data_IF_811309760707
#
_entry.id   IF_811309760707
#
_cell.length_a   1.000
_cell.length_b   1.000
_cell.length_c   1.000
_cell.angle_alpha   90.00
_cell.angle_beta   90.00
_cell.angle_gamma   90.00
#
_symmetry.space_group_name_H-M   'P 1'
#
loop_
_entity.id
_entity.type
_entity.pdbx_description
1 polymer ?
#
# COMPACT_ATOMS: atom_id res chain seq x y z
N UNK A 1 22.35 0.01 -24.91
CA UNK A 1 21.92 0.83 -25.50
C UNK A 1 20.85 0.99 -24.83
N UNK A 2 20.18 1.54 -23.88
CA UNK A 2 19.09 1.99 -23.49
C UNK A 2 18.19 2.30 -23.89
N UNK A 3 16.79 1.30 -23.89
CA UNK A 3 15.27 1.59 -24.04
C UNK A 3 14.91 2.90 -23.92
N UNK A 4 14.38 3.68 -24.80
CA UNK A 4 13.34 4.96 -25.25
C UNK A 4 12.15 4.58 -24.63
N UNK A 5 11.25 5.59 -24.02
CA UNK A 5 9.78 5.63 -24.11
C UNK A 5 9.05 5.25 -25.52
N UNK A 6 9.30 5.47 -26.31
CA UNK A 6 8.51 4.66 -27.13
C UNK A 6 8.81 3.42 -28.01
N UNK A 7 9.78 2.76 -26.88
CA UNK A 7 10.52 1.51 -27.53
C UNK A 7 9.53 0.48 -26.61
N UNK A 8 9.18 0.88 -24.94
CA UNK A 8 8.86 0.57 -23.92
C UNK A 8 6.78 0.16 -24.48
N UNK A 9 6.76 -1.60 -24.01
CA UNK A 9 5.72 -2.44 -24.56
C UNK A 9 5.04 -2.32 -23.06
N UNK A 10 3.87 -2.34 -22.76
CA UNK A 10 3.09 -2.55 -21.38
C UNK A 10 3.65 -3.44 -20.08
N UNK A 11 4.38 -4.14 -20.56
CA UNK A 11 5.06 -5.20 -19.50
C UNK A 11 6.74 -4.60 -18.94
N UNK A 12 7.51 -3.66 -19.95
CA UNK A 12 8.50 -3.24 -19.61
C UNK A 12 8.11 -1.97 -18.71
N UNK A 13 6.61 -1.55 -19.09
CA UNK A 13 5.96 -0.21 -18.04
C UNK A 13 6.04 -1.02 -16.54
N UNK A 14 5.55 -2.30 -16.84
CA UNK A 14 4.92 -2.83 -15.35
C UNK A 14 6.21 -2.85 -14.47
N UNK A 15 7.41 -3.41 -15.29
CA UNK A 15 8.36 -3.62 -14.35
C UNK A 15 9.11 -2.50 -14.13
N UNK A 16 9.15 -1.13 -14.47
CA UNK A 16 9.48 -0.23 -14.07
C UNK A 16 9.01 0.16 -12.81
N UNK A 17 7.54 0.21 -12.56
CA UNK A 17 6.44 0.40 -11.68
C UNK A 17 6.64 -0.42 -10.25
N UNK A 18 7.31 -1.76 -10.96
CA UNK A 18 7.26 -3.21 -9.55
C UNK A 18 8.58 -2.92 -9.17
N UNK A 19 9.78 -2.25 -9.77
CA UNK A 19 10.75 -2.11 -9.72
C UNK A 19 11.22 -1.08 -8.16
N UNK A 20 10.03 -0.08 -8.91
CA UNK A 20 10.09 1.01 -7.84
C UNK A 20 9.95 0.88 -6.57
N UNK A 21 8.56 0.35 -6.41
CA UNK A 21 7.70 -0.18 -5.43
C UNK A 21 8.19 -1.44 -4.45
N UNK A 22 9.37 -2.35 -5.25
CA UNK A 22 9.80 -3.05 -4.55
C UNK A 22 11.26 -3.00 -3.56
N UNK A 23 11.73 -1.51 -3.95
CA UNK A 23 13.04 -1.77 -3.40
C UNK A 23 13.35 -0.39 -2.97
N UNK A 24 13.39 0.03 -1.40
CA UNK A 24 13.57 1.11 -0.86
C UNK A 24 14.27 1.91 -1.37
N UNK A 25 14.29 3.18 -1.14
CA UNK A 25 14.96 4.43 -1.39
C UNK A 25 15.54 4.37 -2.71
N UNK A 26 14.92 3.90 -4.06
CA UNK A 26 15.70 3.73 -5.02
C UNK A 26 15.72 5.02 -5.84
N UNK A 27 17.26 5.21 -6.94
CA UNK A 27 16.63 5.97 -6.88
C UNK A 27 16.79 5.80 -8.68
N UNK A 28 16.22 6.84 -9.45
CA UNK A 28 16.06 6.67 -11.50
C UNK A 28 17.20 5.97 -11.75
N UNK A 29 18.15 6.32 -11.51
CA UNK A 29 19.80 5.67 -12.48
C UNK A 29 19.73 4.64 -12.21
N UNK A 30 19.34 3.83 -10.88
CA UNK A 30 19.22 2.32 -10.40
C UNK A 30 18.36 1.52 -11.34
N UNK A 31 17.14 2.45 -11.13
CA UNK A 31 16.06 1.61 -12.34
C UNK A 31 16.65 1.53 -13.74
N UNK A 32 17.45 2.58 -14.33
CA UNK A 32 17.70 2.51 -15.29
C UNK A 32 18.58 1.49 -16.12
N UNK A 33 19.74 1.61 -14.98
CA UNK A 33 20.65 0.59 -15.19
C UNK A 33 20.36 -0.48 -15.20
N UNK A 34 19.19 -1.30 -14.39
CA UNK A 34 18.66 -2.78 -13.90
C UNK A 34 18.30 -2.93 -14.27
N UNK A 35 17.17 -2.00 -15.22
CA UNK A 35 15.99 -2.46 -16.57
C UNK A 35 16.23 -2.24 -17.66
N UNK A 36 17.78 -1.80 -18.37
CA UNK A 36 18.67 -0.89 -19.42
C UNK A 36 17.04 -0.39 -20.15
N UNK A 37 16.47 0.58 -19.56
CA UNK A 37 15.54 1.20 -20.01
C UNK A 37 16.43 2.97 -20.04
N UNK A 38 16.22 3.80 -20.54
CA UNK A 38 16.70 5.42 -20.28
C UNK A 38 16.13 5.93 -18.56
N UNK A 39 16.67 6.81 -18.34
CA UNK A 39 16.27 7.57 -17.09
C UNK A 39 14.83 8.07 -17.80
N UNK A 40 14.99 8.96 -18.73
CA UNK A 40 13.49 9.97 -19.44
C UNK A 40 12.65 9.02 -19.36
N UNK A 41 13.08 7.62 -19.96
CA UNK A 41 11.63 6.96 -19.78
C UNK A 41 11.04 6.46 -18.58
N UNK A 42 11.91 6.19 -17.66
CA UNK A 42 11.48 5.45 -16.04
C UNK A 42 10.53 6.57 -15.29
N UNK A 43 11.35 7.95 -15.28
CA UNK A 43 10.20 8.90 -15.03
C UNK A 43 9.04 9.35 -15.78
N UNK A 44 9.11 9.33 -16.77
CA UNK A 44 7.88 9.44 -17.86
C UNK A 44 6.64 8.53 -17.23
N UNK A 45 7.60 6.82 -17.02
CA UNK A 45 6.18 6.23 -16.84
C UNK A 45 5.91 6.28 -15.42
N UNK A 46 6.88 6.17 -14.43
CA UNK A 46 6.50 6.48 -13.08
C UNK A 46 5.27 8.07 -13.06
N UNK A 47 5.71 9.00 -13.46
CA UNK A 47 4.67 10.08 -13.59
C UNK A 47 3.32 9.83 -14.65
N UNK A 48 3.13 8.71 -15.21
CA UNK A 48 2.16 8.26 -16.18
C UNK A 48 1.07 7.75 -14.96
N UNK A 49 2.03 7.13 -14.30
CA UNK A 49 0.82 6.05 -12.96
C UNK A 49 1.08 6.92 -11.87
N UNK A 50 0.81 8.25 -11.76
CA UNK A 50 0.87 8.64 -11.16
C UNK A 50 1.95 8.82 -9.79
N UNK A 51 2.94 8.03 -9.43
CA UNK A 51 3.79 7.87 -8.45
C UNK A 51 4.63 9.22 -8.28
N UNK A 52 4.59 9.89 -7.65
CA UNK A 52 5.65 11.21 -6.61
C UNK A 52 6.86 10.70 -6.47
N UNK A 53 7.74 10.51 -7.75
CA UNK A 53 8.85 10.19 -7.06
C UNK A 53 10.27 11.48 -6.21
N UNK A 54 9.30 12.68 -5.80
CA UNK A 54 10.10 13.37 -4.70
C UNK A 54 9.90 12.84 -3.46
N UNK A 55 8.52 12.10 -3.10
CA UNK A 55 8.48 11.51 -2.07
C UNK A 55 8.89 9.94 -2.62
N UNK A 56 10.73 9.91 -2.26
CA UNK A 56 11.56 8.22 -2.13
C UNK A 56 10.83 7.21 -1.71
N UNK A 57 10.72 6.35 -1.95
CA UNK A 57 9.81 5.35 -1.84
C UNK A 57 10.27 5.08 -0.60
N UNK A 58 9.71 4.89 0.44
CA UNK A 58 9.96 5.61 2.21
C UNK A 58 9.88 3.93 2.98
N UNK A 59 9.40 3.10 2.39
CA UNK A 59 9.13 1.66 2.70
C UNK A 59 8.54 0.73 1.70
N UNK A 60 8.84 -0.48 1.47
CA UNK A 60 8.26 -1.12 0.84
C UNK A 60 7.21 -2.21 1.65
N UNK A 61 6.19 -2.53 1.21
CA UNK A 61 5.28 -3.38 1.67
C UNK A 61 4.46 -4.18 0.36
N UNK A 62 3.97 -5.54 1.21
CA UNK A 62 3.38 -6.61 0.30
C UNK A 62 1.58 -6.03 0.12
N UNK A 63 1.62 -5.44 -1.05
CA UNK A 63 0.09 -4.94 -1.21
C UNK A 63 -1.01 -6.13 -2.24
N UNK A 64 -0.21 -7.26 -1.95
CA UNK A 64 -1.24 -8.40 -2.33
C UNK A 64 -0.67 -9.50 -1.07
N UNK A 65 -0.40 -9.01 -0.04
CA UNK A 65 -0.97 -10.12 1.70
C UNK A 65 -2.29 -10.47 1.30
N UNK A 66 -3.41 -9.35 0.85
CA UNK A 66 -4.83 -10.15 1.60
C UNK A 66 -5.15 -10.34 0.13
N UNK A 67 -4.52 -10.39 -1.12
CA UNK A 67 -5.38 -11.29 -2.37
C UNK A 67 -6.12 -12.61 -2.27
N UNK A 68 -5.67 -13.50 -0.91
CA UNK A 68 -6.20 -14.89 -0.74
C UNK A 68 -5.54 -14.83 0.78
N UNK A 69 -6.82 -15.04 1.48
CA UNK A 69 -6.81 -15.17 3.12
C UNK A 69 -6.76 -16.53 3.13
N UNK A 70 -5.79 -16.84 3.62
CA UNK A 70 -5.84 -18.82 3.66
C UNK A 70 -4.73 -18.95 4.77
N UNK A 71 -3.92 -18.18 5.56
CA UNK A 71 -3.71 -18.34 6.54
C UNK A 71 -4.61 -17.29 7.78
N UNK A 72 -4.34 -17.77 9.07
CA UNK A 72 -4.85 -17.50 10.21
C UNK A 72 -3.78 -16.11 10.58
N UNK A 73 -2.75 -15.72 10.27
CA UNK A 73 -2.41 -14.57 10.15
C UNK A 73 -2.91 -13.59 9.39
N UNK A 74 -3.24 -14.12 8.20
CA UNK A 74 -4.12 -12.93 6.82
C UNK A 74 -5.24 -12.15 7.67
N UNK A 75 -5.62 -13.66 8.50
CA UNK A 75 -7.26 -13.28 8.69
C UNK A 75 -7.09 -12.31 10.27
N UNK A 76 -6.12 -12.97 11.50
CA UNK A 76 -5.94 -11.96 12.59
C UNK A 76 -6.42 -10.68 11.84
N UNK A 77 -4.74 -10.11 10.95
CA UNK A 77 -4.85 -8.77 10.52
C UNK A 77 -5.30 -7.92 10.23
N UNK A 78 -6.38 -8.68 9.30
CA UNK A 78 -7.76 -8.23 8.82
C UNK A 78 -8.80 -8.23 9.57
N UNK A 79 -9.16 -8.78 10.02
CA UNK A 79 -10.07 -8.55 11.27
C UNK A 79 -9.65 -7.11 12.22
N UNK A 80 -8.51 -7.82 12.41
CA UNK A 80 -7.38 -6.03 13.19
C UNK A 80 -7.87 -5.14 12.24
N UNK A 81 -7.70 -4.91 11.53
CA UNK A 81 -7.51 -3.61 10.61
C UNK A 81 -9.11 -3.73 10.70
N UNK A 82 -10.46 -4.28 10.43
CA UNK A 82 -10.99 -4.12 10.42
C UNK A 82 -12.14 -3.48 11.79
N UNK A 83 -11.73 -4.05 12.76
CA UNK A 83 -12.26 -3.37 14.11
C UNK A 83 -11.13 -2.08 14.63
N UNK A 84 -10.55 -2.02 14.51
CA UNK A 84 -9.56 -1.28 15.23
C UNK A 84 -8.60 0.10 14.03
N UNK A 85 -9.22 -0.33 12.60
CA UNK A 85 -8.39 0.53 11.75
C UNK A 85 -9.14 1.99 11.77
N UNK A 86 -8.59 2.88 11.58
CA UNK A 86 -8.81 3.93 11.34
C UNK A 86 -9.15 4.44 9.63
N UNK A 87 -9.70 4.86 8.93
CA UNK A 87 -9.71 5.10 7.25
C UNK A 87 -9.58 6.78 7.77
N UNK A 88 -8.43 7.36 7.55
CA UNK A 88 -8.93 8.81 7.14
C UNK A 88 -9.80 9.59 5.99
N UNK A 89 -9.97 10.71 6.04
CA UNK A 89 -10.43 11.59 5.73
C UNK A 89 -9.98 11.97 4.17
N UNK A 90 -10.67 12.46 3.24
CA UNK A 90 -9.76 12.78 2.09
C UNK A 90 -8.85 13.85 1.80
N UNK A 91 -8.53 14.64 3.41
CA UNK A 91 -7.77 14.84 3.42
C UNK A 91 -5.99 14.06 3.94
N UNK A 92 -6.93 13.26 5.03
CA UNK A 92 -5.85 12.36 5.58
C UNK A 92 -6.32 10.64 5.02
N UNK A 93 -5.67 10.24 4.25
CA UNK A 93 -5.98 9.09 3.27
C UNK A 93 -4.50 7.62 4.27
N UNK A 94 -4.82 7.95 5.22
CA UNK A 94 -4.13 6.87 6.17
C UNK A 94 -5.13 5.97 7.11
N UNK A 95 -4.93 4.68 6.94
CA UNK A 95 -5.01 3.92 7.87
C UNK A 95 -4.54 3.97 9.36
N UNK A 96 -4.91 4.22 9.91
CA UNK A 96 -4.42 4.53 11.17
C UNK A 96 -4.73 3.36 12.24
N UNK A 97 -3.79 2.40 12.70
CA UNK A 97 -3.86 1.47 13.26
C UNK A 97 -2.80 2.08 14.86
N UNK A 98 -3.77 2.75 16.01
CA UNK A 98 -2.82 3.35 16.85
C UNK A 98 -2.85 2.25 18.45
N UNK A 99 -1.65 1.27 18.15
CA UNK A 99 -1.73 0.15 19.46
C UNK A 99 -0.36 0.82 20.36
N UNK A 100 -1.29 0.57 21.36
CA UNK A 100 -0.47 0.91 22.54
C UNK A 100 0.49 -0.92 22.31
N UNK A 101 0.61 -1.34 21.76
CA UNK A 101 1.32 -2.66 21.73
C UNK A 101 1.90 -2.78 20.90
N UNK A 102 3.61 -2.78 21.16
CA UNK A 102 4.55 -2.78 19.87
C UNK A 102 4.49 -4.46 19.37
N UNK A 103 4.54 -5.32 20.07
CA UNK A 103 4.44 -7.06 19.55
C UNK A 103 3.54 -7.30 18.00
N UNK A 104 2.51 -6.32 18.15
CA UNK A 104 1.31 -6.82 17.64
C UNK A 104 1.75 -6.20 16.02
N UNK A 105 2.76 -4.43 16.51
CA UNK A 105 2.91 -3.45 15.16
C UNK A 105 4.02 -4.69 14.43
N UNK A 106 4.96 -4.94 15.09
CA UNK A 106 6.11 -5.74 14.59
C UNK A 106 5.78 -7.14 14.36
N UNK A 107 4.95 -7.49 14.67
CA UNK A 107 4.47 -8.56 13.78
C UNK A 107 3.69 -8.10 12.45
N UNK A 108 2.32 -7.29 12.09
CA UNK A 108 1.97 -6.85 11.29
C UNK A 108 3.12 -6.50 10.55
N UNK A 109 4.45 -5.67 10.66
CA UNK A 109 4.88 -5.46 9.95
C UNK A 109 5.65 -6.40 9.06
N UNK A 110 6.10 -7.56 10.26
CA UNK A 110 6.74 -8.55 9.56
C UNK A 110 5.64 -9.54 8.66
N UNK A 111 4.97 -9.65 8.63
CA UNK A 111 3.78 -10.29 8.00
C UNK A 111 3.92 -9.73 6.63
N UNK A 112 3.51 -8.23 6.58
CA UNK A 112 3.46 -6.85 5.86
C UNK A 112 4.96 -6.99 4.75
N UNK A 113 5.85 -7.24 5.35
CA UNK A 113 7.44 -7.02 4.49
C UNK A 113 7.37 -5.33 4.31
N UNK A 114 6.92 -4.85 5.53
CA UNK A 114 6.72 -2.93 5.83
C UNK A 114 8.31 -3.13 6.39
N UNK A 115 8.93 -2.25 5.38
CA UNK A 115 10.16 -1.96 5.37
C UNK A 115 10.35 -0.06 5.87
N UNK A 116 9.24 0.44 6.15
CA UNK A 116 8.98 1.25 7.36
C UNK A 116 9.64 1.18 8.60
N UNK A 117 9.98 2.42 9.01
CA UNK A 117 9.74 2.90 10.50
C UNK A 117 8.30 3.35 11.35
N UNK A 118 8.21 2.17 12.07
CA UNK A 118 7.16 2.02 13.01
C UNK A 118 7.88 3.81 13.96
N UNK A 119 6.23 4.47 14.04
CA UNK A 119 6.52 5.65 14.35
C UNK A 119 6.05 5.57 15.83
N UNK A 120 6.18 5.96 16.99
CA UNK A 120 5.79 6.25 18.27
C UNK A 120 5.24 7.57 17.84
N UNK A 121 3.89 8.09 18.37
CA UNK A 121 2.64 8.74 18.23
C UNK A 121 3.13 9.61 19.93
N UNK A 122 3.21 10.70 19.90
CA UNK A 122 3.16 11.25 21.50
C UNK A 122 1.29 11.67 21.97
N UNK A 123 1.81 11.87 23.18
CA UNK A 123 0.54 12.14 23.60
C UNK A 123 -0.30 12.86 22.89
N UNK A 124 -1.52 12.99 22.66
CA UNK A 124 -2.80 13.96 22.04
C UNK A 124 -2.62 14.78 23.09
N UNK A 125 -3.42 16.12 22.49
CA UNK A 125 -3.82 17.23 23.13
C UNK A 125 -4.75 17.17 24.49
N UNK A 126 -5.67 15.88 24.15
CA UNK A 126 -6.57 15.42 25.56
C UNK A 126 -5.53 14.76 26.87
N UNK A 127 -6.49 15.29 27.74
CA UNK A 127 -5.58 14.53 29.12
C UNK A 127 -5.68 13.26 29.22
N UNK A 128 -6.57 12.41 28.55
CA UNK A 128 -6.78 10.47 28.55
C UNK A 128 -6.11 10.65 27.04
N UNK A 129 -5.73 11.27 26.66
CA UNK A 129 -4.53 10.63 25.55
C UNK A 129 -3.14 9.94 26.16
N UNK A 130 -3.39 8.28 25.81
CA UNK A 130 -1.62 7.67 26.09
C UNK A 130 -0.86 8.24 24.69
N UNK A 131 -0.04 7.99 25.13
CA UNK A 131 1.56 7.84 24.06
C UNK A 131 0.77 6.43 23.13
N UNK A 132 1.46 6.45 22.09
CA UNK A 132 1.03 4.67 21.42
C UNK A 132 2.07 4.60 20.13
N UNK A 133 1.45 3.74 19.21
CA UNK A 133 2.62 3.61 18.21
C UNK A 133 1.28 3.21 16.95
N UNK A 134 1.85 3.72 15.74
CA UNK A 134 1.57 3.87 14.44
C UNK A 134 2.38 3.03 13.21
N UNK A 135 1.89 2.12 13.15
CA UNK A 135 2.57 1.34 11.26
C UNK A 135 1.87 2.06 10.25
N UNK A 136 0.96 2.59 10.04
CA UNK A 136 -0.12 2.99 8.76
C UNK A 136 0.15 4.43 8.58
N UNK A 137 0.55 4.94 9.03
CA UNK A 137 0.81 6.70 8.78
C UNK A 137 0.94 7.01 7.23
N UNK A 138 1.04 6.52 7.03
CA UNK A 138 2.15 6.57 5.46
C UNK A 138 1.01 6.23 4.29
N UNK A 139 -0.02 4.95 4.34
CA UNK A 139 -0.12 4.56 3.22
C UNK A 139 -0.92 4.89 2.42
N UNK A 140 -1.19 6.39 2.20
CA UNK A 140 -1.75 6.96 0.89
C UNK A 140 -1.63 8.37 0.99
N UNK A 141 -1.12 8.91 1.18
CA UNK A 141 -0.48 10.48 1.15
C UNK A 141 -0.75 11.18 -0.14
N UNK A 142 -0.20 10.20 -1.18
CA UNK A 142 -0.19 10.96 -2.90
C UNK A 142 -0.44 9.45 -3.77
N UNK A 143 -1.31 8.50 -3.26
CA UNK A 143 -1.28 7.46 -4.23
C UNK A 143 -2.51 8.09 -5.57
N UNK A 144 -2.34 8.22 -6.56
CA UNK A 144 -3.47 8.25 -7.27
C UNK A 144 -3.87 7.01 -8.59
N UNK A 145 -3.69 5.94 -7.91
CA UNK A 145 -4.29 4.36 -8.57
C UNK A 145 -5.04 3.92 -6.91
N UNK A 146 -6.32 3.83 -7.37
CA UNK A 146 -6.82 2.99 -6.20
C UNK A 146 -7.79 3.37 -5.43
N UNK A 147 -8.52 3.80 -5.79
CA UNK A 147 -10.22 4.10 -4.94
C UNK A 147 -11.22 3.48 -5.85
N UNK A 148 -11.22 3.65 -7.08
CA UNK A 148 -11.77 2.74 -8.05
C UNK A 148 -11.91 1.65 -8.08
N UNK A 149 -10.51 1.04 -8.26
CA UNK A 149 -10.32 -0.47 -8.30
C UNK A 149 -10.86 -1.05 -6.77
N UNK A 150 -10.75 -0.26 -5.63
CA UNK A 150 -11.03 -0.79 -4.49
C UNK A 150 -12.41 -0.78 -4.05
N UNK A 151 -12.46 0.23 -4.56
CA UNK A 151 -14.50 0.16 -4.74
C UNK A 151 -15.28 -0.69 -5.84
N UNK A 152 -14.74 -1.03 -7.28
CA UNK A 152 -15.25 -1.63 -7.94
C UNK A 152 -15.20 -3.02 -7.39
N UNK A 153 -13.94 -3.52 -6.61
CA UNK A 153 -13.82 -4.56 -5.57
C UNK A 153 -14.94 -5.28 -4.68
N UNK A 154 -15.39 -3.96 -4.08
CA UNK A 154 -16.08 -3.81 -2.59
C UNK A 154 -17.43 -3.98 -2.91
N UNK A 155 -17.79 -3.47 -4.13
CA UNK A 155 -19.07 -3.67 -5.14
C UNK A 155 -19.15 -5.27 -5.82
N UNK A 156 -18.27 -5.54 -6.47
CA UNK A 156 -18.24 -6.91 -6.46
C UNK A 156 -18.35 -8.02 -5.64
N UNK A 157 -17.76 -7.97 -4.13
CA UNK A 157 -17.58 -8.73 -2.96
C UNK A 157 -19.42 -7.92 -2.89
N UNK A 158 -19.89 -7.41 -2.27
CA UNK A 158 -21.01 -7.17 -1.64
C UNK A 158 -22.30 -7.54 -2.80
N UNK A 159 -22.26 -7.60 -4.08
CA UNK A 159 -23.09 -7.68 -5.41
C UNK A 159 -22.86 -9.83 -4.88
N UNK A 160 -21.77 -10.07 -4.61
CA UNK A 160 -21.87 -11.89 -4.42
C UNK A 160 -22.73 -12.20 -3.71
N UNK A 161 -22.37 -11.32 -2.31
CA UNK A 161 -23.18 -11.62 -1.01
C UNK A 161 -24.97 -11.58 -0.54
N UNK A 162 -25.07 -10.29 -1.80
CA UNK A 162 -26.72 -10.59 -2.30
C UNK A 162 -27.35 -11.35 -2.85
N UNK A 163 -26.25 -11.90 -3.95
CA UNK A 163 -26.77 -13.06 -4.66
C UNK A 163 -26.66 -14.64 -3.80
N UNK A 164 -25.79 -14.53 -3.05
CA UNK A 164 -25.77 -15.67 -2.46
C UNK A 164 -27.03 -15.95 -1.64
N UNK A 165 -26.90 -14.73 -0.89
CA UNK A 165 -28.49 -14.83 0.06
C UNK A 165 -30.26 -15.10 -0.36
N UNK A 166 -29.74 -14.77 -1.90
CA UNK A 166 -31.28 -14.88 -2.51
C UNK A 166 -30.81 -16.35 -3.23
N UNK A 167 -29.75 -17.14 -3.22
CA UNK A 167 -30.06 -18.63 -3.64
C UNK A 167 -30.72 -19.54 -2.18
N UNK A 168 -30.59 -19.18 -1.11
CA UNK A 168 -30.94 -19.40 0.07
C UNK A 168 -32.20 -19.56 0.46
N UNK A 169 -33.09 -18.75 -0.23
CA UNK A 169 -34.26 -18.62 0.33
C UNK A 169 -35.23 -19.53 -0.75
N UNK A 170 -34.93 -20.13 -1.84
CA UNK A 170 -35.34 -20.90 -2.79
C UNK A 170 -35.48 -21.91 -2.39
#
# INVERSE_FOLDING_TARGET
>A
MFKNYRELNGYDKYKIVNYYYKNKGVCMGDISKNLNVSDRAVRRVLKEEGINTRLKNRYVLDECYFACIDTEAKAYILGFIYADGFVGDENHNNIVVSINDLEILEFMANELQFTGDIRRTKKGGFENSKEGYSLFNYLYDKSTIKLERKYNKWNEIKSAFTVGAVKQIG
#
